data_IF_431049259309
#
_entry.id   IF_431049259309
#
_cell.length_a   1.000
_cell.length_b   1.000
_cell.length_c   1.000
_cell.angle_alpha   90.00
_cell.angle_beta   90.00
_cell.angle_gamma   90.00
#
_symmetry.space_group_name_H-M   'P 1'
#
loop_
_entity.id
_entity.type
_entity.pdbx_description
1 polymer ?
#
# COMPACT_ATOMS: atom_id res chain seq x y z
N UNK A 1 -23.18 -1.40 0.41
CA UNK A 1 -22.36 -2.09 1.31
C UNK A 1 -21.19 -0.92 1.23
N UNK A 2 -21.25 -0.24 2.12
CA UNK A 2 -19.24 0.84 1.83
C UNK A 2 -18.27 -0.04 1.58
N UNK A 3 -17.72 0.26 0.62
CA UNK A 3 -16.19 -0.28 0.44
C UNK A 3 -14.91 -0.65 1.42
N UNK A 4 -15.51 -0.16 2.56
CA UNK A 4 -14.26 -1.05 4.13
C UNK A 4 -14.92 -2.27 4.15
N UNK A 5 -16.19 -2.56 3.47
CA UNK A 5 -16.67 -4.25 4.22
C UNK A 5 -16.20 -5.29 2.91
N UNK A 6 -15.19 -5.24 2.25
CA UNK A 6 -15.17 -6.18 1.12
C UNK A 6 -13.41 -6.23 0.73
N UNK A 7 -12.65 -6.77 1.20
CA UNK A 7 -11.03 -7.23 0.89
C UNK A 7 -11.33 -8.06 -0.27
N UNK A 8 -11.14 -7.48 -1.80
CA UNK A 8 -11.13 -8.61 -2.73
C UNK A 8 -10.84 -9.97 -2.76
N UNK A 9 -10.13 -10.20 -1.67
CA UNK A 9 -9.14 -11.40 -1.25
C UNK A 9 -9.85 -11.87 -0.13
N UNK A 10 -10.92 -11.58 0.25
CA UNK A 10 -11.78 -12.13 0.89
C UNK A 10 -11.78 -13.44 1.75
N UNK A 11 -10.59 -14.41 1.53
CA UNK A 11 -10.03 -15.32 2.08
C UNK A 11 -8.85 -15.29 3.30
N UNK A 12 -8.52 -14.14 3.29
CA UNK A 12 -6.52 -14.15 3.57
C UNK A 12 -6.76 -12.75 4.57
N UNK A 13 -7.71 -12.10 5.37
CA UNK A 13 -7.77 -11.35 5.83
C UNK A 13 -9.56 -10.86 6.15
N UNK A 14 -9.63 -10.04 7.30
CA UNK A 14 -10.98 -9.45 7.66
C UNK A 14 -10.39 -7.89 7.37
N UNK A 15 -10.96 -7.47 6.10
CA UNK A 15 -10.08 -5.56 6.08
C UNK A 15 -10.46 -4.60 7.38
N UNK A 16 -9.40 -4.31 7.95
CA UNK A 16 -9.94 -3.01 8.80
C UNK A 16 -9.98 -1.98 7.87
N UNK A 17 -9.21 -1.67 7.14
CA UNK A 17 -9.27 -0.25 6.26
C UNK A 17 -8.64 -0.87 4.93
N UNK A 18 -9.51 -0.51 3.86
CA UNK A 18 -8.91 -0.61 2.29
C UNK A 18 -9.40 0.70 1.55
N UNK A 19 -8.57 0.82 0.57
CA UNK A 19 -8.66 1.79 -0.83
C UNK A 19 -8.83 0.96 -2.15
N UNK A 20 -10.29 1.19 -3.09
CA UNK A 20 -10.54 0.06 -4.08
C UNK A 20 -10.33 1.22 -4.97
N UNK A 21 -9.74 1.25 -6.23
CA UNK A 21 -10.02 1.71 -7.29
C UNK A 21 -11.55 1.46 -8.18
N UNK A 22 -11.78 2.60 -8.54
CA UNK A 22 -13.23 2.40 -9.27
C UNK A 22 -13.51 1.62 -10.56
N UNK A 23 -12.25 0.73 -10.97
CA UNK A 23 -12.65 -0.55 -11.60
C UNK A 23 -12.52 -2.05 -11.12
N UNK A 24 -11.91 -2.30 -9.67
CA UNK A 24 -11.96 -2.93 -8.78
C UNK A 24 -10.54 -3.98 -9.22
N UNK A 25 -9.16 -3.17 -9.97
CA UNK A 25 -8.43 -4.03 -10.38
C UNK A 25 -7.29 -3.72 -9.45
N UNK A 26 -7.27 -2.44 -9.12
CA UNK A 26 -5.96 -1.84 -7.87
C UNK A 26 -6.57 -1.55 -6.83
N UNK A 27 -6.07 -2.44 -5.49
CA UNK A 27 -6.60 -2.05 -4.28
C UNK A 27 -5.53 -1.79 -3.54
N UNK A 28 -5.11 -1.34 -2.58
CA UNK A 28 -4.53 -1.47 -0.96
C UNK A 28 -5.07 -1.49 0.29
N UNK A 29 -5.09 -2.66 1.30
CA UNK A 29 -5.80 -3.14 2.01
C UNK A 29 -4.63 -3.44 3.36
N UNK A 30 -5.14 -3.29 4.58
CA UNK A 30 -4.66 -4.18 5.90
C UNK A 30 -5.93 -4.97 6.45
N UNK A 31 -5.66 -5.68 6.66
CA UNK A 31 -6.63 -6.41 7.70
C UNK A 31 -6.45 -7.55 8.75
N UNK A 32 -7.24 -8.02 9.39
CA UNK A 32 -6.77 -8.53 10.53
C UNK A 32 -5.97 -10.43 9.84
N UNK A 33 -5.00 -10.32 10.88
CA UNK A 33 -4.09 -11.99 10.99
C UNK A 33 -4.48 -12.57 11.98
N UNK A 34 -5.32 -13.60 11.66
CA UNK A 34 -5.74 -14.50 13.00
C UNK A 34 -4.88 -15.40 13.27
N UNK A 35 -4.36 -15.35 14.89
CA UNK A 35 -3.30 -16.03 15.79
C UNK A 35 -3.59 -17.43 14.98
N UNK A 36 -4.38 -18.25 15.00
CA UNK A 36 -4.06 -19.24 14.05
C UNK A 36 -3.49 -19.66 12.59
N UNK A 37 -3.31 -18.52 11.96
CA UNK A 37 -2.45 -18.17 10.54
C UNK A 37 -1.46 -18.18 10.97
N UNK A 38 -0.70 -17.50 12.02
CA UNK A 38 0.32 -16.54 12.11
C UNK A 38 1.60 -17.18 12.12
N UNK A 39 2.63 -16.95 11.36
CA UNK A 39 3.87 -17.92 11.25
C UNK A 39 4.97 -17.12 12.59
N UNK A 40 4.23 -15.88 12.71
CA UNK A 40 5.14 -15.10 13.73
C UNK A 40 3.95 -14.96 14.58
N UNK A 41 4.33 -14.93 16.32
CA UNK A 41 3.31 -13.95 16.83
C UNK A 41 2.72 -12.91 16.62
N UNK A 42 3.70 -12.26 16.74
CA UNK A 42 3.83 -10.16 16.55
C UNK A 42 3.18 -10.10 15.15
N UNK A 43 3.09 -10.72 14.03
CA UNK A 43 2.17 -10.60 12.67
C UNK A 43 0.90 -10.35 12.64
N UNK A 44 -0.03 -9.44 13.61
CA UNK A 44 -1.09 -9.02 13.46
C UNK A 44 -2.11 -8.68 12.52
N UNK A 45 -1.37 -8.57 11.39
CA UNK A 45 -2.15 -7.80 10.46
C UNK A 45 -1.96 -8.30 8.74
N UNK A 46 -2.34 -8.19 7.90
CA UNK A 46 -2.00 -8.83 6.71
C UNK A 46 -2.31 -7.28 5.25
N UNK A 47 -1.32 -7.52 5.41
CA UNK A 47 -1.18 -6.10 4.44
C UNK A 47 -1.22 -6.77 2.52
N UNK A 48 -2.12 -6.39 1.74
CA UNK A 48 -2.34 -6.49 0.49
C UNK A 48 -2.15 -5.23 -0.43
N UNK A 49 -1.37 -5.45 -1.55
CA UNK A 49 -1.57 -4.62 -2.47
C UNK A 49 -1.67 -5.11 -4.06
N UNK A 50 -2.72 -4.38 -4.74
CA UNK A 50 -2.14 -4.76 -6.12
C UNK A 50 -2.18 -3.84 -7.36
N UNK A 51 -2.11 -3.77 -8.25
CA UNK A 51 -2.30 -2.84 -9.11
C UNK A 51 -2.03 -4.04 -10.55
N UNK A 52 -1.63 -3.38 -12.05
CA UNK A 52 -1.16 -3.71 -12.81
C UNK A 52 0.05 -4.52 -12.42
N UNK A 53 1.28 -3.75 -11.94
CA UNK A 53 2.68 -4.19 -12.20
C UNK A 53 2.70 -4.98 -10.62
N UNK A 54 2.41 -5.04 -9.60
CA UNK A 54 2.47 -5.58 -8.22
C UNK A 54 1.60 -6.15 -7.77
N UNK A 55 1.29 -7.50 -7.35
CA UNK A 55 0.67 -8.80 -6.20
C UNK A 55 1.62 -8.67 -5.26
N UNK A 56 1.21 -7.76 -3.96
CA UNK A 56 2.03 -8.04 -2.90
C UNK A 56 0.95 -8.73 -1.67
N UNK A 57 1.40 -9.56 -0.89
CA UNK A 57 0.91 -9.87 -0.04
C UNK A 57 1.46 -10.53 1.16
N UNK A 58 1.49 -9.66 2.73
CA UNK A 58 2.35 -9.89 3.28
C UNK A 58 1.81 -9.66 4.77
N UNK A 59 2.34 -10.30 5.86
CA UNK A 59 2.22 -10.53 7.24
C UNK A 59 2.83 -9.22 8.01
N UNK A 60 2.36 -8.31 8.54
CA UNK A 60 3.03 -7.85 9.32
C UNK A 60 2.44 -7.63 10.91
N UNK A 61 3.76 -6.98 11.78
CA UNK A 61 3.36 -6.77 13.06
C UNK A 61 2.99 -4.86 13.24
N UNK A 62 3.04 -5.00 14.34
CA UNK A 62 2.82 -2.85 14.72
C UNK A 62 3.95 -2.34 14.70
N UNK A 63 5.16 -2.54 14.39
CA UNK A 63 5.98 -1.83 13.95
C UNK A 63 6.59 -1.90 12.73
N UNK A 64 6.29 -2.89 11.88
CA UNK A 64 6.26 -2.89 10.17
C UNK A 64 5.18 -1.47 9.89
N UNK A 65 3.95 -1.45 10.18
CA UNK A 65 3.11 -0.43 9.65
C UNK A 65 3.57 0.92 10.02
N UNK A 66 4.16 0.64 11.62
CA UNK A 66 4.36 2.35 12.38
C UNK A 66 5.91 3.06 11.16
N UNK A 67 7.18 1.80 10.85
CA UNK A 67 8.15 2.14 10.34
C UNK A 67 7.65 2.49 9.11
N UNK A 68 6.89 1.61 8.22
CA UNK A 68 6.30 1.60 6.72
C UNK A 68 5.80 2.84 6.55
N UNK A 69 4.74 3.41 7.51
CA UNK A 69 4.17 4.87 7.36
C UNK A 69 5.00 6.21 7.22
N UNK A 70 5.90 5.63 8.36
CA UNK A 70 7.33 6.83 8.65
C UNK A 70 8.14 6.97 7.64
N UNK A 71 8.43 5.89 6.51
CA UNK A 71 8.55 5.91 4.98
C UNK A 71 8.03 6.81 4.48
N UNK A 72 6.89 6.13 4.10
CA UNK A 72 6.13 6.76 3.17
C UNK A 72 5.97 7.86 3.21
N UNK A 73 5.80 8.84 4.82
CA UNK A 73 5.58 9.86 4.80
C UNK A 73 6.84 11.19 4.69
N UNK A 74 7.83 10.79 4.84
CA UNK A 74 9.26 11.03 4.62
C UNK A 74 9.38 11.28 3.25
N UNK A 75 9.24 9.97 2.38
CA UNK A 75 9.24 9.87 0.72
C UNK A 75 8.20 11.03 0.17
N UNK A 76 7.20 11.31 0.47
CA UNK A 76 5.90 12.26 0.17
C UNK A 76 6.84 13.63 0.12
N UNK A 77 7.36 13.75 1.30
CA UNK A 77 7.49 15.15 2.03
C UNK A 77 9.20 15.61 1.13
N UNK A 78 9.57 14.47 0.86
CA UNK A 78 10.73 14.49 -0.39
C UNK A 78 10.34 14.90 -1.61
N UNK A 79 9.45 13.93 -2.05
CA UNK A 79 8.84 14.21 -3.43
C UNK A 79 8.38 15.72 -3.96
N UNK A 80 7.42 16.47 -3.02
CA UNK A 80 7.47 18.15 -2.83
C UNK A 80 8.27 18.84 -3.00
N UNK A 81 9.75 18.43 -2.06
CA UNK A 81 10.65 19.64 -2.26
C UNK A 81 11.57 19.45 -3.57
N UNK A 82 11.57 18.12 -3.97
CA UNK A 82 12.20 17.96 -5.42
C UNK A 82 11.64 19.28 -6.26
N UNK A 83 10.12 18.84 -6.12
CA UNK A 83 9.20 19.38 -6.72
C UNK A 83 9.60 20.84 -6.96
N UNK A 84 9.21 21.49 -6.00
CA UNK A 84 9.63 22.81 -6.04
C UNK A 84 11.37 23.42 -5.90
N UNK A 85 11.85 22.48 -6.00
CA UNK A 85 13.61 22.75 -6.34
C UNK A 85 14.25 23.07 -7.49
N UNK A 86 13.30 21.97 -8.21
CA UNK A 86 13.34 21.68 -9.46
C UNK A 86 12.43 22.61 -10.57
N UNK A 87 11.59 23.57 -9.99
CA UNK A 87 10.26 24.14 -10.56
C UNK A 87 9.59 22.95 -11.46
N UNK A 88 9.45 21.83 -11.31
CA UNK A 88 8.43 21.20 -12.16
C UNK A 88 6.90 21.21 -11.67
N UNK A 89 6.22 20.76 -12.79
CA UNK A 89 4.80 20.88 -12.56
C UNK A 89 4.26 18.89 -11.86
N UNK A 90 3.16 19.16 -11.53
CA UNK A 90 2.60 17.50 -10.93
C UNK A 90 2.65 16.91 -12.19
N UNK A 91 2.45 17.02 -13.61
CA UNK A 91 2.46 16.45 -15.01
C UNK A 91 4.24 15.90 -15.33
N UNK A 92 4.76 16.90 -15.13
CA UNK A 92 6.63 16.79 -15.32
C UNK A 92 6.86 15.57 -14.12
N UNK A 93 6.29 15.61 -12.74
CA UNK A 93 6.49 14.45 -11.79
C UNK A 93 5.97 13.78 -12.43
N UNK A 94 5.02 13.08 -12.75
CA UNK A 94 4.26 11.92 -12.87
C UNK A 94 4.75 11.28 -14.10
N UNK A 95 5.54 12.34 -15.24
CA UNK A 95 6.17 11.71 -16.15
C UNK A 95 7.28 10.49 -15.87
N UNK A 96 6.66 9.10 -15.08
CA UNK A 96 8.16 8.09 -15.06
C UNK A 96 8.72 7.67 -16.50
N UNK A 97 9.97 8.10 -16.37
CA UNK A 97 10.46 7.35 -17.86
C UNK A 97 10.52 5.67 -17.64
N UNK A 98 9.74 5.31 -18.35
CA UNK A 98 9.46 4.08 -18.08
C UNK A 98 10.12 3.10 -19.49
N UNK A 99 11.47 4.04 -19.96
CA UNK A 99 12.19 3.17 -20.97
C UNK A 99 13.48 3.27 -20.31
N UNK A 100 13.63 3.50 -19.43
CA UNK A 100 14.95 3.47 -18.20
C UNK A 100 14.37 1.68 -17.49
N UNK A 101 14.80 0.71 -18.62
CA UNK A 101 15.31 -1.01 -18.07
C UNK A 101 16.45 -0.62 -17.23
N UNK A 102 16.34 -1.13 -15.96
CA UNK A 102 17.04 -1.52 -14.86
C UNK A 102 18.68 -2.36 -15.73
#
# INVERSE_FOLDING_TARGET
>A
MPQSETCLRQKRATPLQNVIATSGNSFVCVGYNHPADRSVPGDRFCHCWKNSAVDEHGHWDRRDIIDTLSVMATALSIDVNIQVAEGMTDDDMNQADLTVTP
#
